data_IF_787532631621
#
_entry.id   IF_787532631621
#
_cell.length_a   1.000
_cell.length_b   1.000
_cell.length_c   1.000
_cell.angle_alpha   90.00
_cell.angle_beta   90.00
_cell.angle_gamma   90.00
#
_symmetry.space_group_name_H-M   'P 1'
#
loop_
_entity.id
_entity.type
_entity.pdbx_description
1 polymer ?
#
# COMPACT_ATOMS: atom_id res chain seq x y z
N UNK A 1 31.07 7.83 20.63
CA UNK A 1 30.90 7.25 19.54
C UNK A 1 29.89 7.80 18.27
N UNK A 2 30.09 8.53 17.52
CA UNK A 2 29.15 9.12 16.62
C UNK A 2 29.04 8.25 15.33
N UNK A 3 27.50 8.04 15.70
CA UNK A 3 27.29 7.27 14.33
C UNK A 3 27.44 7.66 13.05
N UNK A 4 28.21 8.54 12.83
CA UNK A 4 28.49 9.27 11.37
C UNK A 4 29.16 7.93 10.54
N UNK A 5 30.18 6.97 11.28
CA UNK A 5 31.36 6.57 10.07
C UNK A 5 30.47 5.87 9.02
N UNK A 6 30.90 5.67 8.12
CA UNK A 6 30.06 4.94 6.96
C UNK A 6 31.20 4.07 6.27
N UNK A 7 32.01 3.39 6.96
CA UNK A 7 33.09 2.44 6.75
C UNK A 7 32.13 0.99 7.08
N UNK A 8 32.03 0.48 6.12
CA UNK A 8 31.04 -1.29 6.56
C UNK A 8 31.80 -1.83 7.08
N UNK A 9 33.40 -1.69 7.20
CA UNK A 9 34.26 -2.82 8.23
C UNK A 9 33.52 -2.49 10.03
N UNK A 10 33.71 -1.40 10.01
CA UNK A 10 33.59 -0.81 11.33
C UNK A 10 32.12 -0.92 11.94
N UNK A 11 30.84 -0.90 11.09
CA UNK A 11 29.45 -1.54 11.36
C UNK A 11 29.73 -2.92 11.64
N UNK A 12 30.28 -3.43 10.80
CA UNK A 12 30.49 -5.09 10.98
C UNK A 12 31.21 -5.32 12.36
N UNK A 13 32.63 -5.11 13.04
CA UNK A 13 33.25 -5.03 13.94
C UNK A 13 32.06 -4.43 15.23
N UNK A 14 31.38 -3.10 14.89
CA UNK A 14 30.59 -2.63 16.09
C UNK A 14 29.60 -3.71 16.64
N UNK A 15 29.02 -4.59 15.10
CA UNK A 15 27.29 -5.73 15.59
C UNK A 15 28.28 -6.96 16.02
N UNK A 16 29.51 -7.18 15.74
CA UNK A 16 30.25 -8.55 16.51
C UNK A 16 30.53 -7.93 18.06
N UNK A 17 30.96 -6.72 17.98
CA UNK A 17 31.34 -6.76 19.41
C UNK A 17 30.10 -6.23 20.73
N UNK A 18 28.99 -5.28 20.22
CA UNK A 18 27.90 -5.56 20.54
C UNK A 18 26.89 -6.56 21.21
N UNK A 19 27.28 -7.59 20.06
CA UNK A 19 26.32 -8.95 20.35
C UNK A 19 27.37 -9.85 21.01
N UNK A 20 28.32 -9.83 21.29
CA UNK A 20 29.28 -10.40 21.72
C UNK A 20 28.99 -9.52 24.14
N UNK A 21 29.21 -8.28 23.82
CA UNK A 21 28.85 -7.82 24.89
C UNK A 21 27.25 -8.20 25.49
N UNK A 22 26.58 -7.94 25.06
CA UNK A 22 25.13 -8.77 25.15
C UNK A 22 24.99 -9.89 25.67
N UNK A 23 25.54 -10.76 25.14
CA UNK A 23 26.31 -12.30 25.08
C UNK A 23 26.60 -12.39 26.67
N UNK A 24 27.77 -11.62 27.13
CA UNK A 24 28.55 -11.41 28.18
C UNK A 24 27.59 -10.99 29.42
N UNK A 25 26.84 -9.83 28.94
CA UNK A 25 25.60 -9.22 30.04
C UNK A 25 24.96 -10.59 30.06
N UNK A 26 23.90 -11.24 29.61
CA UNK A 26 23.22 -12.10 29.29
C UNK A 26 23.28 -13.19 30.58
N UNK A 27 24.75 -13.65 30.25
CA UNK A 27 25.41 -15.00 30.93
C UNK A 27 26.11 -14.63 32.31
N UNK A 28 26.31 -12.90 32.54
CA UNK A 28 26.32 -12.56 33.67
C UNK A 28 25.09 -12.36 34.80
N UNK A 29 24.47 -12.09 34.23
CA UNK A 29 23.03 -12.28 34.88
C UNK A 29 21.80 -13.50 34.99
N UNK A 30 21.86 -14.57 34.15
CA UNK A 30 21.80 -15.65 34.33
C UNK A 30 22.15 -16.56 35.52
N UNK A 31 22.92 -16.64 36.21
CA UNK A 31 22.77 -16.98 37.70
C UNK A 31 22.33 -16.06 39.03
N UNK A 32 22.11 -14.71 38.44
CA UNK A 32 22.09 -14.04 39.61
C UNK A 32 20.06 -13.85 39.46
N UNK A 33 19.74 -14.48 38.78
CA UNK A 33 17.87 -14.43 38.36
C UNK A 33 17.66 -15.81 39.12
N UNK A 34 18.68 -16.75 39.23
CA UNK A 34 18.11 -18.24 40.16
C UNK A 34 17.86 -17.56 41.57
N UNK A 35 17.99 -16.56 42.06
CA UNK A 35 18.49 -16.43 43.74
C UNK A 35 17.58 -15.62 44.75
N UNK A 36 17.75 -14.32 44.18
CA UNK A 36 16.97 -13.21 45.10
C UNK A 36 16.86 -12.10 44.73
N UNK A 37 16.59 -11.38 43.89
CA UNK A 37 16.81 -9.76 43.89
C UNK A 37 16.15 -9.29 42.45
N UNK A 38 14.42 -9.36 43.06
CA UNK A 38 13.60 -8.70 42.21
C UNK A 38 13.08 -7.62 42.29
N UNK A 39 13.89 -6.53 43.27
CA UNK A 39 13.45 -4.89 43.43
C UNK A 39 13.94 -3.84 42.81
N UNK A 40 15.09 -4.39 43.04
CA UNK A 40 16.12 -3.01 42.67
C UNK A 40 17.36 -3.08 41.55
N UNK A 41 17.31 -2.40 40.52
CA UNK A 41 17.95 -2.01 39.51
C UNK A 41 18.39 -3.51 38.34
N UNK A 42 17.18 -3.57 37.78
CA UNK A 42 17.27 -4.42 36.52
C UNK A 42 17.13 -3.56 35.27
N UNK A 43 17.79 -2.35 34.64
CA UNK A 43 17.59 -1.85 33.63
C UNK A 43 18.71 -2.07 32.34
N UNK A 44 19.58 -2.59 33.14
CA UNK A 44 20.98 -2.43 32.39
C UNK A 44 20.87 -3.30 31.14
N UNK A 45 21.07 -5.17 31.13
CA UNK A 45 20.69 -5.63 29.92
C UNK A 45 19.49 -5.45 29.12
N UNK A 46 18.24 -4.98 29.64
CA UNK A 46 17.23 -4.11 28.45
C UNK A 46 17.61 -3.05 27.76
N UNK A 47 18.55 -1.77 28.67
CA UNK A 47 19.23 -0.98 28.03
C UNK A 47 20.49 -1.62 26.51
N UNK A 48 20.75 -2.34 27.13
CA UNK A 48 21.64 -2.95 26.13
C UNK A 48 21.40 -3.66 24.93
N UNK A 49 20.01 -4.60 24.81
CA UNK A 49 18.79 -4.99 24.00
C UNK A 49 18.90 -3.71 23.54
N UNK A 50 18.03 -2.97 23.78
CA UNK A 50 18.26 -1.70 23.01
C UNK A 50 18.95 -1.00 22.37
N UNK A 51 19.74 -0.77 22.48
CA UNK A 51 20.99 -0.23 22.07
C UNK A 51 21.68 -1.04 20.68
N UNK A 52 21.31 -2.40 20.81
CA UNK A 52 21.94 -3.49 20.11
C UNK A 52 20.87 -2.94 18.94
N UNK A 53 19.46 -3.41 19.39
CA UNK A 53 18.14 -3.32 18.00
C UNK A 53 18.11 -1.65 17.59
N UNK A 54 18.15 -0.60 17.92
CA UNK A 54 18.58 0.55 17.73
C UNK A 54 19.28 0.42 16.38
N UNK A 55 20.62 -0.14 17.15
CA UNK A 55 21.71 0.03 16.28
C UNK A 55 21.51 -1.03 14.65
N UNK A 56 21.07 -2.03 14.95
CA UNK A 56 20.85 -3.04 14.27
C UNK A 56 19.53 -3.00 13.02
N UNK A 57 18.08 -1.23 13.56
CA UNK A 57 17.14 -0.62 13.13
C UNK A 57 18.03 0.63 12.12
N UNK A 58 18.93 1.23 12.99
CA UNK A 58 20.02 2.31 11.82
C UNK A 58 20.95 2.32 11.51
N UNK A 59 21.38 0.84 11.37
CA UNK A 59 22.65 0.88 10.35
C UNK A 59 21.68 -0.25 9.30
N UNK A 60 22.78 -0.13 8.29
CA UNK A 60 22.46 -1.16 7.05
C UNK A 60 23.86 -1.69 6.19
N UNK A 61 24.86 -1.02 6.93
CA UNK A 61 26.37 -1.30 6.56
C UNK A 61 27.05 -2.40 7.40
N UNK A 62 26.28 -3.51 7.78
CA UNK A 62 26.46 -4.92 8.40
C UNK A 62 26.33 -6.04 7.55
N UNK A 63 26.66 -7.08 7.48
CA UNK A 63 26.34 -8.46 6.71
C UNK A 63 25.09 -9.30 7.84
N UNK A 64 24.35 -8.92 7.10
CA UNK A 64 22.88 -9.39 7.93
C UNK A 64 23.24 -10.88 8.49
N UNK A 65 23.52 -11.46 6.63
CA UNK A 65 23.90 -13.26 6.63
C UNK A 65 24.83 -13.41 8.27
N UNK A 66 25.97 -12.66 7.86
CA UNK A 66 27.03 -13.18 9.49
C UNK A 66 26.51 -12.68 10.46
N UNK A 67 25.79 -11.84 10.76
CA UNK A 67 25.18 -11.08 12.05
C UNK A 67 24.06 -12.54 12.68
N UNK A 68 23.23 -13.08 11.82
CA UNK A 68 22.56 -14.17 11.99
C UNK A 68 22.81 -15.52 12.14
N UNK A 69 24.00 -15.91 11.33
CA UNK A 69 24.75 -16.89 11.99
C UNK A 69 25.33 -17.10 13.68
N UNK A 70 25.95 -15.69 13.63
CA UNK A 70 26.24 -15.25 15.30
C UNK A 70 25.18 -15.41 16.34
N UNK A 71 24.41 -15.02 15.88
CA UNK A 71 23.00 -15.30 16.44
C UNK A 71 21.78 -16.64 16.41
N UNK A 72 22.79 -17.10 15.41
CA UNK A 72 21.63 -18.57 15.68
C UNK A 72 22.38 -19.40 16.82
N UNK A 73 21.41 -19.58 17.77
CA UNK A 73 21.42 -20.70 18.68
C UNK A 73 21.58 -19.95 19.87
N UNK A 74 21.41 -18.25 20.01
CA UNK A 74 21.31 -17.35 20.90
C UNK A 74 19.95 -17.05 21.44
N UNK A 75 19.84 -16.89 22.58
CA UNK A 75 17.89 -15.92 22.81
C UNK A 75 17.89 -14.53 22.55
N UNK A 76 18.51 -14.18 21.51
CA UNK A 76 18.11 -12.65 21.21
C UNK A 76 16.86 -12.73 20.25
N UNK A 77 15.93 -13.16 20.48
CA UNK A 77 14.55 -13.58 19.68
C UNK A 77 14.31 -12.13 18.85
N UNK A 78 14.41 -11.05 19.28
CA UNK A 78 13.66 -9.90 18.92
C UNK A 78 15.06 -9.19 17.83
N UNK A 79 16.54 -9.17 18.33
CA UNK A 79 17.44 -8.99 17.38
C UNK A 79 17.58 -9.91 16.24
N UNK A 80 16.99 -11.22 16.27
CA UNK A 80 16.48 -12.10 15.09
C UNK A 80 15.72 -11.43 14.32
N UNK A 81 14.73 -11.10 14.82
CA UNK A 81 13.36 -10.82 14.25
C UNK A 81 14.06 -9.63 13.13
N UNK A 82 14.37 -8.92 14.14
CA UNK A 82 14.71 -7.33 13.31
C UNK A 82 15.70 -8.07 12.04
N UNK A 83 16.54 -8.70 12.14
CA UNK A 83 17.59 -9.28 10.94
C UNK A 83 16.58 -9.96 10.01
N UNK A 84 15.77 -11.09 10.39
CA UNK A 84 15.01 -11.63 9.20
C UNK A 84 13.91 -10.87 8.70
N UNK A 85 13.62 -9.33 9.34
CA UNK A 85 13.09 -8.34 8.80
C UNK A 85 14.12 -7.77 7.60
N UNK A 86 15.37 -7.47 7.78
CA UNK A 86 16.05 -6.76 6.75
C UNK A 86 16.41 -7.71 6.04
N UNK A 87 16.45 -9.39 5.66
CA UNK A 87 16.54 -10.51 4.64
C UNK A 87 15.39 -10.58 4.26
N UNK A 88 14.25 -9.97 4.16
CA UNK A 88 13.20 -10.23 3.62
C UNK A 88 12.69 -11.58 4.03
N UNK A 89 12.87 -12.36 5.17
CA UNK A 89 12.32 -13.59 5.88
C UNK A 89 11.43 -13.62 6.48
N UNK A 90 10.47 -12.80 6.16
CA UNK A 90 9.34 -12.48 7.06
C UNK A 90 8.44 -13.87 7.34
N UNK A 91 8.68 -15.01 7.03
CA UNK A 91 8.10 -16.54 7.75
C UNK A 91 8.43 -16.70 8.71
N UNK A 92 9.96 -16.62 8.69
CA UNK A 92 10.88 -16.83 10.20
C UNK A 92 10.79 -15.75 11.17
N UNK A 93 10.79 -14.61 10.82
CA UNK A 93 10.70 -13.46 11.81
C UNK A 93 9.34 -13.85 12.56
N UNK A 94 8.21 -14.12 11.57
CA UNK A 94 6.74 -14.26 12.28
C UNK A 94 6.60 -15.54 13.02
N UNK A 95 7.45 -16.79 12.40
CA UNK A 95 7.58 -17.56 13.52
C UNK A 95 8.05 -17.80 14.79
N UNK A 96 9.01 -17.18 14.79
CA UNK A 96 9.79 -16.53 16.07
C UNK A 96 8.97 -15.45 17.24
N UNK A 97 8.21 -14.65 16.79
CA UNK A 97 7.25 -13.76 17.26
C UNK A 97 6.01 -14.99 18.01
N UNK A 98 5.68 -15.46 16.89
CA UNK A 98 4.31 -16.11 17.17
C UNK A 98 4.22 -17.78 18.27
N UNK A 99 5.55 -18.41 17.70
CA UNK A 99 5.72 -20.06 18.08
C UNK A 99 7.06 -19.49 19.59
N UNK A 100 7.49 -18.85 19.31
CA UNK A 100 8.58 -18.95 20.33
C UNK A 100 8.75 -17.75 21.52
N UNK A 101 8.05 -16.67 20.88
CA UNK A 101 7.63 -15.10 21.97
C UNK A 101 6.62 -15.26 22.68
N UNK A 102 5.47 -16.16 21.99
CA UNK A 102 3.97 -15.75 22.04
C UNK A 102 3.46 -14.52 22.18
N UNK A 103 3.83 -13.74 21.69
CA UNK A 103 3.83 -12.19 21.59
C UNK A 103 3.04 -12.10 20.46
N UNK A 104 2.06 -11.94 20.69
CA UNK A 104 0.89 -11.31 19.40
C UNK A 104 0.50 -9.46 18.74
N UNK A 105 0.98 -9.10 20.13
CA UNK A 105 1.03 -7.97 19.58
C UNK A 105 2.19 -7.32 19.02
N UNK A 106 3.39 -7.64 19.44
CA UNK A 106 4.54 -7.66 18.57
C UNK A 106 4.67 -8.23 17.04
N UNK A 107 3.85 -9.33 16.86
CA UNK A 107 3.96 -9.22 15.62
C UNK A 107 2.53 -8.96 14.54
N UNK A 108 2.15 -8.15 15.61
CA UNK A 108 0.58 -6.90 15.11
C UNK A 108 1.22 -6.05 14.64
N UNK A 109 2.02 -5.34 15.57
CA UNK A 109 2.68 -4.45 15.11
C UNK A 109 4.35 -4.41 14.02
N UNK A 110 4.49 -5.83 14.06
CA UNK A 110 5.85 -5.97 12.47
C UNK A 110 4.93 -6.09 10.99
N UNK A 111 3.79 -6.81 11.39
CA UNK A 111 3.00 -6.48 10.02
C UNK A 111 2.31 -5.40 9.93
N UNK A 112 2.24 -4.35 10.77
CA UNK A 112 1.78 -3.13 10.01
C UNK A 112 2.37 -2.24 9.45
N UNK A 113 3.96 -2.44 9.55
CA UNK A 113 4.86 -1.77 8.98
C UNK A 113 4.58 -1.55 7.36
N UNK A 114 4.79 -0.34 6.89
CA UNK A 114 4.78 -0.46 5.38
C UNK A 114 5.82 -1.50 4.48
N UNK A 115 5.35 -1.84 3.27
CA UNK A 115 6.35 -2.68 2.55
C UNK A 115 6.12 -3.82 2.82
N UNK A 116 5.20 -4.49 3.68
CA UNK A 116 5.29 -6.03 3.93
C UNK A 116 3.46 -6.73 4.02
N UNK A 117 3.43 -6.52 2.63
CA UNK A 117 2.78 -7.44 2.16
C UNK A 117 2.10 -8.84 2.00
N UNK A 118 1.51 -9.19 2.69
CA UNK A 118 0.47 -10.61 2.95
C UNK A 118 1.39 -10.89 4.25
N UNK A 119 2.31 -10.08 5.10
CA UNK A 119 2.49 -10.47 6.50
C UNK A 119 1.05 -11.27 7.30
N UNK A 120 0.04 -10.39 7.43
CA UNK A 120 -0.96 -11.02 7.97
C UNK A 120 -1.57 -11.82 7.52
N UNK A 121 -1.70 -12.48 6.22
CA UNK A 121 -2.01 -13.77 5.99
C UNK A 121 -0.99 -15.14 6.26
N UNK A 122 0.36 -14.68 6.21
CA UNK A 122 1.37 -15.61 6.95
C UNK A 122 1.19 -16.09 8.27
N UNK A 123 1.07 -14.54 9.04
CA UNK A 123 0.56 -14.92 10.47
C UNK A 123 -0.31 -15.36 10.58
N UNK A 124 -1.56 -15.67 10.05
CA UNK A 124 -2.78 -16.49 10.05
C UNK A 124 -2.42 -17.71 9.74
N UNK A 125 -2.09 -18.44 8.73
CA UNK A 125 -1.16 -19.55 8.79
C UNK A 125 -0.85 -20.28 9.99
N UNK A 126 0.41 -19.05 9.98
CA UNK A 126 1.49 -19.80 11.28
C UNK A 126 0.47 -20.06 12.56
N UNK A 127 -0.53 -19.15 12.88
CA UNK A 127 -1.82 -19.50 14.13
C UNK A 127 -2.33 -20.97 13.99
N UNK A 128 -2.59 -21.02 12.50
CA UNK A 128 -3.54 -22.37 12.27
C UNK A 128 -2.70 -23.63 11.64
N UNK A 129 -1.57 -23.28 11.39
CA UNK A 129 -0.81 -24.38 11.01
C UNK A 129 0.50 -23.98 12.01
N UNK A 130 1.00 -24.32 12.58
CA UNK A 130 2.45 -24.00 13.41
C UNK A 130 3.45 -25.12 12.98
N UNK A 131 2.93 -26.63 12.29
CA UNK A 131 3.96 -27.25 11.46
C UNK A 131 4.97 -28.46 12.66
N UNK A 132 4.74 -27.78 14.19
CA UNK A 132 5.83 -28.07 14.82
C UNK A 132 5.02 -29.68 15.83
N UNK A 133 3.80 -29.77 16.18
CA UNK A 133 2.54 -30.71 16.41
C UNK A 133 2.00 -30.02 17.89
N UNK A 134 2.11 -28.99 17.34
CA UNK A 134 1.48 -27.64 18.45
C UNK A 134 0.11 -27.61 18.00
N UNK A 135 -1.35 -27.23 19.14
CA UNK A 135 -1.91 -27.02 18.65
C UNK A 135 -2.20 -26.11 17.88
N UNK A 136 -3.40 -25.91 17.22
CA UNK A 136 -3.47 -24.27 16.70
C UNK A 136 -3.93 -23.35 17.70
N UNK A 137 -3.45 -21.95 17.52
CA UNK A 137 -3.83 -20.92 18.22
C UNK A 137 -4.85 -19.85 17.79
N UNK A 138 -5.79 -20.24 17.89
CA UNK A 138 -7.26 -20.00 17.63
C UNK A 138 -7.74 -18.69 18.60
N UNK A 139 -7.50 -18.16 19.47
CA UNK A 139 -7.87 -17.42 20.01
C UNK A 139 -6.84 -16.12 19.62
N UNK A 140 -5.78 -16.34 19.24
CA UNK A 140 -4.80 -15.24 18.48
C UNK A 140 -5.27 -15.38 17.08
N UNK A 141 -5.54 -16.21 16.68
CA UNK A 141 -6.09 -15.87 15.11
C UNK A 141 -7.24 -15.44 15.08
N UNK A 142 -8.18 -15.28 15.90
CA UNK A 142 -9.68 -14.27 16.43
C UNK A 142 -9.07 -12.95 16.31
N UNK A 143 -8.26 -12.78 17.16
CA UNK A 143 -7.47 -11.34 17.49
C UNK A 143 -6.84 -10.64 16.69
N UNK A 144 -6.33 -12.00 15.67
CA UNK A 144 -5.85 -10.86 14.01
C UNK A 144 -6.78 -10.70 12.95
N UNK A 145 -7.83 -11.27 13.64
CA UNK A 145 -8.55 -10.86 12.38
C UNK A 145 -9.99 -10.22 13.16
N UNK A 146 -9.90 -9.71 14.17
CA UNK A 146 -10.45 -8.49 15.01
C UNK A 146 -9.54 -7.29 14.71
N UNK A 147 -8.93 -7.41 14.62
CA UNK A 147 -7.90 -6.07 14.40
C UNK A 147 -7.74 -5.59 13.19
N UNK A 148 -7.07 -4.84 13.12
CA UNK A 148 -6.45 -3.84 11.75
C UNK A 148 -5.78 -4.71 10.40
N UNK A 149 -5.35 -5.92 10.95
CA UNK A 149 -5.18 -7.00 10.16
C UNK A 149 -5.98 -7.47 9.33
N UNK A 150 -7.10 -7.83 9.69
CA UNK A 150 -8.84 -8.32 8.98
C UNK A 150 -8.99 -7.78 7.68
N UNK A 151 -8.90 -6.08 7.46
CA UNK A 151 -8.90 -5.45 6.32
C UNK A 151 -7.94 -5.22 5.42
N UNK A 152 -6.83 -6.10 5.69
CA UNK A 152 -5.51 -6.80 4.84
C UNK A 152 -5.91 -7.98 4.18
N UNK A 153 -6.16 -8.60 5.04
CA UNK A 153 -6.31 -10.06 4.12
C UNK A 153 -7.63 -10.28 3.25
N UNK A 154 -7.55 -11.63 2.45
CA UNK A 154 -8.51 -11.42 0.87
C UNK A 154 -9.73 -12.45 2.26
N UNK A 155 -10.78 -12.17 2.23
CA UNK A 155 -12.04 -13.04 2.59
C UNK A 155 -11.96 -14.28 2.78
N UNK A 156 -11.54 -15.01 1.03
CA UNK A 156 -11.71 -16.05 0.53
C UNK A 156 -10.02 -16.90 1.31
N UNK A 157 -9.06 -15.99 1.34
CA UNK A 157 -7.74 -17.19 1.93
C UNK A 157 -7.92 -17.89 3.09
N UNK A 158 -8.90 -16.16 4.12
CA UNK A 158 -9.12 -16.93 5.41
C UNK A 158 -10.06 -17.91 5.82
N UNK A 159 -10.89 -18.03 4.64
CA UNK A 159 -11.94 -19.08 4.63
C UNK A 159 -11.16 -20.54 4.39
N UNK A 160 -10.55 -20.34 3.10
CA UNK A 160 -10.09 -21.53 2.75
C UNK A 160 -8.80 -22.37 3.48
N UNK A 161 -8.19 -21.00 4.91
CA UNK A 161 -7.43 -21.85 5.98
C UNK A 161 -7.64 -21.94 7.47
N UNK A 162 -9.33 -21.65 7.31
CA UNK A 162 -9.87 -22.21 8.53
C UNK A 162 -10.05 -23.57 8.84
N UNK A 163 -9.26 -24.24 9.70
CA UNK A 163 -9.55 -25.59 10.41
C UNK A 163 -11.17 -25.75 10.28
N UNK A 164 -12.06 -26.71 10.27
CA UNK A 164 -13.50 -27.72 10.16
C UNK A 164 -13.77 -27.06 11.77
N UNK A 165 -12.60 -27.41 12.61
CA UNK A 165 -12.88 -27.38 14.13
C UNK A 165 -13.49 -26.14 14.94
N UNK A 166 -12.93 -25.11 13.96
CA UNK A 166 -12.91 -23.74 14.79
C UNK A 166 -14.24 -23.31 14.77
N UNK A 167 -14.97 -22.78 16.03
CA UNK A 167 -15.75 -22.58 16.37
C UNK A 167 -16.53 -21.11 15.32
N UNK A 168 -17.40 -21.36 14.51
CA UNK A 168 -17.31 -20.25 13.92
C UNK A 168 -18.40 -19.61 14.59
N UNK A 169 -19.13 -18.93 16.19
CA UNK A 169 -19.24 -18.38 16.81
C UNK A 169 -18.35 -17.23 17.35
N UNK A 170 -16.90 -17.83 17.80
CA UNK A 170 -15.78 -16.65 18.21
C UNK A 170 -15.47 -16.00 16.70
N UNK A 171 -15.13 -16.67 14.90
CA UNK A 171 -14.90 -15.73 13.95
C UNK A 171 -16.14 -14.76 13.43
N UNK A 172 -17.55 -14.90 13.59
CA UNK A 172 -18.77 -14.86 13.13
C UNK A 172 -18.46 -13.13 13.37
N UNK A 173 -18.42 -12.50 14.35
CA UNK A 173 -18.44 -10.99 14.57
C UNK A 173 -17.55 -10.68 13.41
N UNK A 174 -15.42 -11.04 13.42
CA UNK A 174 -14.77 -10.58 12.67
C UNK A 174 -15.50 -10.88 10.98
N UNK A 175 -15.89 -11.94 10.87
CA UNK A 175 -16.00 -12.34 9.30
C UNK A 175 -16.77 -11.40 9.09
N UNK A 176 -18.47 -11.62 9.74
CA UNK A 176 -19.12 -10.39 9.28
C UNK A 176 -18.55 -9.34 8.81
N UNK A 177 -17.80 -8.34 9.69
CA UNK A 177 -16.87 -7.12 9.59
C UNK A 177 -16.66 -6.87 8.54
N UNK A 178 -15.65 -8.36 7.94
CA UNK A 178 -14.68 -8.08 6.48
C UNK A 178 -15.66 -8.40 5.62
N UNK A 179 -16.61 -8.55 5.56
CA UNK A 179 -17.58 -8.95 4.43
C UNK A 179 -18.44 -8.20 3.95
N UNK A 180 -18.66 -7.79 5.47
CA UNK A 180 -19.61 -5.66 5.03
C UNK A 180 -18.41 -5.33 4.52
N UNK A 181 -17.66 -5.00 4.98
CA UNK A 181 -16.62 -3.78 4.60
C UNK A 181 -16.08 -4.12 3.49
N UNK A 182 -16.31 -5.41 2.55
CA UNK A 182 -15.87 -5.74 1.10
C UNK A 182 -16.92 -5.48 0.50
N UNK A 183 -18.08 -5.65 0.75
CA UNK A 183 -19.20 -5.80 -0.14
C UNK A 183 -19.29 -4.08 -0.04
N UNK A 184 -19.10 -3.09 0.66
CA UNK A 184 -18.81 -1.64 1.44
C UNK A 184 -18.29 -0.79 0.28
N UNK A 185 -16.87 -1.45 0.19
CA UNK A 185 -16.18 -0.60 -0.63
C UNK A 185 -16.35 -1.38 -2.40
N UNK A 186 -17.03 -2.54 -2.52
CA UNK A 186 -17.30 -3.10 -3.91
C UNK A 186 -18.46 -1.79 -4.24
N UNK A 187 -19.70 -1.87 -3.83
CA UNK A 187 -20.37 -1.02 -3.90
C UNK A 187 -19.80 0.71 -4.37
N UNK A 188 -19.29 1.09 -3.17
CA UNK A 188 -18.67 2.49 -3.61
C UNK A 188 -17.85 2.65 -5.03
N UNK A 189 -16.75 1.48 -4.95
CA UNK A 189 -15.95 1.40 -6.23
C UNK A 189 -17.06 1.67 -7.26
N UNK A 190 -18.20 0.75 -7.50
CA UNK A 190 -18.82 0.67 -8.80
C UNK A 190 -19.55 2.19 -8.81
N UNK A 191 -19.62 2.76 -7.73
CA UNK A 191 -20.54 4.45 -7.88
C UNK A 191 -19.62 5.15 -8.42
N UNK A 192 -17.92 5.26 -8.22
CA UNK A 192 -17.17 6.01 -8.36
C UNK A 192 -16.95 5.82 -10.19
N UNK A 193 -16.51 4.09 -10.49
CA UNK A 193 -16.70 3.78 -11.77
C UNK A 193 -17.50 4.39 -12.35
N UNK A 194 -19.12 4.83 -12.06
CA UNK A 194 -20.13 5.01 -13.16
C UNK A 194 -19.76 6.16 -13.09
N UNK A 195 -19.88 7.21 -12.04
CA UNK A 195 -19.49 8.71 -11.86
C UNK A 195 -18.15 8.95 -12.94
N UNK A 196 -17.82 8.17 -13.24
CA UNK A 196 -16.36 8.52 -13.99
C UNK A 196 -16.65 8.43 -15.46
N UNK A 197 -17.41 7.36 -15.89
CA UNK A 197 -17.88 7.12 -16.98
C UNK A 197 -18.86 8.13 -17.45
N UNK A 198 -20.00 8.40 -16.70
CA UNK A 198 -20.64 9.61 -16.45
C UNK A 198 -19.97 10.99 -17.31
N UNK A 199 -18.93 11.44 -16.60
CA UNK A 199 -18.22 12.58 -16.78
C UNK A 199 -17.38 12.40 -18.41
N UNK A 200 -16.66 10.91 -18.03
CA UNK A 200 -16.08 10.83 -19.95
C UNK A 200 -16.98 10.95 -21.12
N UNK A 201 -18.44 10.22 -20.51
CA UNK A 201 -19.19 10.69 -21.88
C UNK A 201 -19.53 11.56 -22.29
N UNK A 202 -19.82 12.97 -21.48
CA UNK A 202 -20.10 13.93 -21.60
C UNK A 202 -18.96 14.83 -22.11
N UNK A 203 -17.90 14.12 -21.63
CA UNK A 203 -16.67 15.20 -22.26
C UNK A 203 -16.54 14.49 -24.12
N UNK A 204 -16.63 13.16 -24.23
CA UNK A 204 -17.02 12.88 -25.56
C UNK A 204 -18.56 13.18 -26.21
N UNK A 205 -19.30 13.54 -25.59
CA UNK A 205 -20.16 14.51 -26.42
C UNK A 205 -19.81 15.87 -26.41
N UNK A 206 -19.33 16.61 -25.93
CA UNK A 206 -18.95 18.13 -26.15
C UNK A 206 -17.86 18.12 -27.15
N UNK A 207 -16.73 17.01 -27.95
CA UNK A 207 -15.74 16.67 -28.13
C UNK A 207 -16.57 16.70 -29.40
N UNK A 208 -17.47 15.43 -29.43
CA UNK A 208 -18.50 15.44 -30.94
C UNK A 208 -18.98 16.10 -31.32
N UNK A 209 -19.94 17.34 -30.35
CA UNK A 209 -20.17 18.13 -31.32
C UNK A 209 -19.38 19.41 -31.58
N UNK A 210 -18.48 19.34 -30.94
CA UNK A 210 -16.75 20.62 -31.13
C UNK A 210 -16.65 19.58 -32.76
N UNK A 211 -16.61 18.45 -32.55
CA UNK A 211 -16.44 17.84 -34.04
C UNK A 211 -17.36 17.42 -35.10
N UNK A 212 -18.17 17.95 -34.91
CA UNK A 212 -19.52 18.20 -35.65
C UNK A 212 -19.75 19.34 -36.39
N UNK A 213 -19.10 20.43 -35.51
CA UNK A 213 -19.07 21.98 -36.20
C UNK A 213 -17.73 22.14 -37.12
N UNK A 214 -18.00 21.14 -38.03
CA UNK A 214 -16.94 21.44 -39.29
C UNK A 214 -17.48 21.29 -40.37
N UNK A 215 -16.80 22.65 -41.06
CA UNK A 215 -17.04 22.85 -42.71
C UNK A 215 -16.40 22.20 -43.57
N UNK A 216 -16.31 20.65 -44.14
CA UNK A 216 -15.96 20.17 -45.44
C UNK A 216 -16.40 21.29 -46.54
N UNK A 217 -15.36 21.39 -47.02
CA UNK A 217 -15.25 22.08 -48.43
C UNK A 217 -14.80 21.24 -49.37
N UNK A 218 -15.25 20.55 -50.25
CA UNK A 218 -15.47 20.14 -51.79
C UNK A 218 -15.25 20.93 -52.75
N UNK A 219 -14.60 20.36 -53.78
CA UNK A 219 -14.94 21.14 -55.13
C UNK A 219 -16.76 21.36 -55.77
N UNK A 220 -17.07 20.75 -55.20
CA UNK A 220 -18.81 21.01 -55.03
C UNK A 220 -19.90 22.05 -54.42
N UNK A 221 -19.03 22.46 -52.94
CA UNK A 221 -19.49 23.25 -52.44
C UNK A 221 -19.42 24.37 -52.50
N UNK A 222 -20.85 24.86 -52.78
CA UNK A 222 -21.20 25.88 -53.26
C UNK A 222 -21.64 27.10 -52.00
N UNK A 223 -21.58 28.51 -52.11
CA UNK A 223 -21.97 29.46 -51.44
C UNK A 223 -23.86 29.52 -51.05
N UNK A 224 -24.14 29.30 -49.86
CA UNK A 224 -25.23 28.90 -49.48
C UNK A 224 -26.08 30.73 -50.02
N UNK A 225 -26.23 31.43 -50.47
CA UNK A 225 -27.00 32.50 -50.91
C UNK A 225 -26.15 32.76 -52.35
N UNK A 226 -25.21 32.98 -52.74
CA UNK A 226 -25.31 32.67 -54.10
C UNK A 226 -24.84 32.13 -55.36
N UNK A 227 -25.26 30.88 -54.28
CA UNK A 227 -25.02 29.27 -55.36
C UNK A 227 -23.34 29.12 -56.00
N UNK A 228 -22.56 30.24 -55.89
CA UNK A 228 -21.18 29.93 -56.62
C UNK A 228 -20.11 29.10 -55.82
N UNK A 229 -19.76 28.23 -56.59
CA UNK A 229 -18.92 27.09 -56.20
C UNK A 229 -18.01 27.95 -55.80
N UNK A 230 -17.42 27.66 -54.39
CA UNK A 230 -16.40 28.15 -53.57
C UNK A 230 -14.65 27.97 -53.86
N UNK A 231 -14.05 26.45 -54.21
CA UNK A 231 -13.21 25.86 -54.77
C UNK A 231 -12.36 26.45 -54.02
N UNK A 232 -11.07 27.00 -54.65
CA UNK A 232 -9.90 27.71 -53.92
C UNK A 232 -9.75 29.07 -53.13
N UNK A 233 -11.33 29.85 -53.82
CA UNK A 233 -11.40 31.24 -53.48
C UNK A 233 -11.61 31.37 -51.75
N UNK A 234 -11.50 32.78 -51.27
CA UNK A 234 -12.24 33.07 -49.71
C UNK A 234 -13.20 32.66 -49.50
N UNK A 235 -13.45 32.59 -48.18
CA UNK A 235 -14.86 31.75 -47.77
C UNK A 235 -14.93 32.02 -46.02
N UNK A 236 -16.15 31.97 -45.76
CA UNK A 236 -16.65 32.15 -44.56
C UNK A 236 -17.03 31.02 -43.93
N UNK A 237 -16.90 30.24 -43.18
CA UNK A 237 -17.63 28.82 -42.44
C UNK A 237 -18.59 29.64 -40.87
N UNK A 238 -19.80 29.50 -41.68
CA UNK A 238 -20.65 29.34 -40.37
C UNK A 238 -21.01 28.36 -39.24
N UNK A 239 -21.26 28.89 -37.88
CA UNK A 239 -21.43 27.86 -37.28
C UNK A 239 -22.83 26.86 -37.17
N UNK A 240 -23.70 27.15 -38.29
CA UNK A 240 -24.76 25.97 -38.81
C UNK A 240 -24.11 24.91 -39.89
N UNK A 241 -23.13 25.14 -40.33
CA UNK A 241 -22.41 24.49 -41.25
C UNK A 241 -22.54 24.75 -42.95
N UNK A 242 -22.97 25.97 -42.80
CA UNK A 242 -23.43 26.90 -44.25
C UNK A 242 -21.99 27.42 -44.50
N UNK A 243 -21.40 27.64 -46.11
CA UNK A 243 -20.25 28.28 -46.33
C UNK A 243 -20.48 29.30 -47.07
N UNK A 244 -20.18 30.39 -46.45
CA UNK A 244 -20.82 31.73 -47.89
C UNK A 244 -19.05 31.98 -48.27
N UNK A 245 -19.34 32.75 -49.34
CA UNK A 245 -18.18 33.43 -50.18
C UNK A 245 -17.81 34.65 -49.37
N UNK A 246 -16.47 34.96 -49.34
CA UNK A 246 -16.46 36.54 -48.75
C UNK A 246 -17.09 37.63 -48.79
N UNK A 247 -17.81 37.77 -50.21
CA UNK A 247 -18.81 38.64 -50.56
C UNK A 247 -20.18 38.99 -49.81
N UNK A 248 -20.53 37.71 -50.00
CA UNK A 248 -22.16 37.24 -49.13
C UNK A 248 -21.88 37.74 -47.46
N UNK A 249 -20.25 37.15 -47.34
CA UNK A 249 -20.04 37.28 -45.83
C UNK A 249 -19.77 39.24 -45.20
N UNK A 250 -19.34 39.27 -45.79
CA UNK A 250 -19.20 40.96 -45.47
C UNK A 250 -20.59 41.59 -45.95
N UNK A 251 -21.68 41.25 -46.69
CA UNK A 251 -23.20 41.74 -47.12
C UNK A 251 -23.85 41.11 -45.38
N UNK A 252 -24.04 40.44 -45.40
CA UNK A 252 -24.65 39.86 -43.94
C UNK A 252 -23.89 40.41 -42.63
N UNK A 253 -22.87 40.97 -42.75
CA UNK A 253 -22.45 41.43 -41.34
C UNK A 253 -22.93 42.76 -41.32
N UNK A 254 -22.89 43.71 -42.74
CA UNK A 254 -23.61 44.79 -42.60
C UNK A 254 -24.78 45.00 -42.27
N UNK A 255 -25.65 44.04 -42.71
CA UNK A 255 -27.31 43.73 -42.15
C UNK A 255 -27.14 43.55 -40.87
N UNK A 256 -26.53 42.62 -40.52
CA UNK A 256 -26.37 42.62 -38.82
C UNK A 256 -25.91 43.58 -38.06
N UNK A 257 -25.03 44.12 -38.34
CA UNK A 257 -24.49 45.50 -37.57
C UNK A 257 -25.49 46.67 -37.65
N UNK A 258 -26.90 46.63 -38.02
CA UNK A 258 -27.95 47.75 -37.62
C UNK A 258 -28.79 47.44 -36.81
N UNK A 259 -28.52 45.61 -36.04
CA UNK A 259 -29.26 45.03 -34.92
C UNK A 259 -28.38 44.23 -34.11
N UNK A 260 -27.93 45.47 -33.13
CA UNK A 260 -26.37 45.00 -32.38
C UNK A 260 -27.12 43.53 -31.21
N UNK A 261 -26.06 42.34 -31.53
CA UNK A 261 -25.67 40.93 -30.58
C UNK A 261 -24.37 40.46 -30.64
N UNK A 262 -23.46 41.36 -29.79
CA UNK A 262 -22.09 40.90 -29.90
C UNK A 262 -21.70 39.31 -29.44
N UNK A 263 -21.62 38.46 -30.39
CA UNK A 263 -21.21 37.17 -30.26
C UNK A 263 -19.88 36.99 -28.97
N UNK A 264 -20.30 36.95 -28.00
CA UNK A 264 -18.85 36.84 -26.85
C UNK A 264 -17.75 35.59 -27.59
N UNK A 265 -16.76 35.51 -26.89
CA UNK A 265 -15.15 34.82 -27.84
C UNK A 265 -15.47 33.32 -27.41
#
# INVERSE_FOLDING_TARGET
MEWGDTDPSRHEELAQVLTKEVLVAMDRWRPAASAAAADEMDDEPDAMRRHLQHFLQSSDLYSVRDALKQMQGTELWHEQVILHGKLGSHSAALRILAIRLKDTSAALKYCAKPGREGCHALLLRIFLTPGDGLEPMLHEACLLLGSSGGATLDPKEVLDAMPAELPLQSALPTIGRILRERIHRAREQRVVCALQRSVNLEAKGELAELQQQRVVITDERACAECHTRIGTRMFAALPGGAALCYRCYQQSREETGSGGQQLRP
#
